data_IF_872119825923
#
_entry.id   IF_872119825923
#
_cell.length_a   1.000
_cell.length_b   1.000
_cell.length_c   1.000
_cell.angle_alpha   90.00
_cell.angle_beta   90.00
_cell.angle_gamma   90.00
#
_symmetry.space_group_name_H-M   'P 1'
#
loop_
_entity.id
_entity.type
_entity.pdbx_description
1 polymer ?
#
# COMPACT_ATOMS: atom_id res chain seq x y z
N UNK A 1 6.88 3.63 2.60
CA UNK A 1 6.21 4.05 1.36
C UNK A 1 6.78 5.19 0.95
N UNK A 2 7.21 6.34 1.65
CA UNK A 2 7.87 7.33 0.97
C UNK A 2 9.10 7.98 1.39
N UNK A 3 10.15 6.34 1.68
CA UNK A 3 11.72 6.50 2.22
C UNK A 3 11.53 5.42 0.96
N UNK A 4 11.30 4.65 0.62
CA UNK A 4 11.40 3.71 -0.26
C UNK A 4 12.71 4.18 -2.05
N UNK A 5 13.71 3.65 -1.95
CA UNK A 5 14.66 4.00 -2.35
C UNK A 5 15.33 2.51 -2.82
N UNK A 6 15.95 2.63 -4.03
CA UNK A 6 16.79 1.18 -3.77
C UNK A 6 18.24 1.76 -2.82
N UNK A 7 18.62 2.86 -2.48
CA UNK A 7 19.36 3.06 -1.57
C UNK A 7 18.63 2.90 -0.26
N UNK A 8 17.58 2.85 0.19
CA UNK A 8 16.87 2.73 1.40
C UNK A 8 16.89 1.13 2.27
N UNK A 9 17.63 0.82 3.32
CA UNK A 9 17.72 -0.07 3.87
C UNK A 9 16.49 -0.51 5.03
N UNK A 10 15.75 0.97 5.23
CA UNK A 10 15.00 1.18 6.19
C UNK A 10 13.98 0.37 5.76
N UNK A 11 13.38 -0.86 7.02
CA UNK A 11 12.39 -1.45 6.79
C UNK A 11 11.49 -1.97 8.06
N UNK A 12 10.11 -2.50 7.62
CA UNK A 12 9.30 -2.45 8.90
C UNK A 12 9.75 -3.69 10.31
N UNK A 13 9.61 -2.86 11.25
CA UNK A 13 10.73 -4.12 12.33
C UNK A 13 9.41 -5.09 12.49
N UNK A 14 9.46 -6.09 12.08
CA UNK A 14 8.47 -6.89 12.22
C UNK A 14 7.91 -7.71 13.95
N UNK A 15 8.55 -7.52 14.84
CA UNK A 15 8.11 -7.51 15.63
C UNK A 15 7.26 -6.49 16.71
N UNK A 16 7.70 -5.45 16.71
CA UNK A 16 6.40 -4.36 16.52
C UNK A 16 5.34 -4.56 15.75
N UNK A 17 5.65 -4.22 14.53
CA UNK A 17 4.66 -4.72 13.39
C UNK A 17 3.66 -5.70 14.12
N UNK A 18 3.82 -6.89 14.48
CA UNK A 18 3.41 -7.95 15.13
C UNK A 18 2.65 -7.95 16.19
N UNK A 19 2.90 -6.74 17.36
CA UNK A 19 2.63 -6.32 17.99
C UNK A 19 1.46 -6.00 18.30
N UNK A 20 1.88 -4.63 17.30
CA UNK A 20 0.95 -3.65 16.74
C UNK A 20 -0.53 -4.50 16.38
N UNK A 21 -0.41 -5.08 15.36
CA UNK A 21 -1.39 -6.30 14.63
C UNK A 21 -2.03 -6.95 15.16
N UNK A 22 -1.43 -7.88 16.31
CA UNK A 22 -2.50 -8.38 17.28
C UNK A 22 -3.65 -7.10 17.98
N UNK A 23 -3.74 -5.91 18.13
CA UNK A 23 -4.38 -5.03 18.52
C UNK A 23 -5.71 -5.17 17.82
N UNK A 24 -5.59 -5.26 16.29
CA UNK A 24 -6.37 -5.37 15.01
C UNK A 24 -7.62 -5.90 15.03
N UNK A 25 -8.63 -5.21 15.20
CA UNK A 25 -9.80 -5.91 14.99
C UNK A 25 -10.02 -5.62 13.47
N UNK A 26 -9.73 -6.91 12.78
CA UNK A 26 -10.08 -7.13 11.49
C UNK A 26 -11.55 -7.09 10.90
N UNK A 27 -12.37 -7.35 11.58
CA UNK A 27 -13.85 -7.00 10.97
C UNK A 27 -14.14 -5.79 10.49
N UNK A 28 -13.07 -4.98 11.43
CA UNK A 28 -13.29 -3.13 10.75
C UNK A 28 -12.11 -2.86 9.62
N UNK A 29 -11.91 -3.93 8.86
CA UNK A 29 -10.49 -3.67 7.79
C UNK A 29 -11.05 -4.65 6.35
N UNK A 30 -11.43 -3.06 5.38
CA UNK A 30 -11.59 -3.79 4.30
C UNK A 30 -10.60 -4.66 3.40
N UNK A 31 -9.54 -3.84 3.34
CA UNK A 31 -7.91 -4.61 2.88
C UNK A 31 -7.00 -4.24 3.45
N UNK A 32 -5.88 -4.95 3.09
CA UNK A 32 -4.69 -4.70 3.71
C UNK A 32 -3.55 -4.54 1.90
N UNK A 33 -2.61 -3.38 2.58
CA UNK A 33 -1.71 -3.68 1.01
C UNK A 33 -0.30 -3.79 1.83
N UNK A 34 0.44 -4.68 0.56
CA UNK A 34 1.56 -4.90 1.08
C UNK A 34 2.46 -4.24 -0.24
N UNK A 35 2.78 -3.08 -0.12
CA UNK A 35 3.82 -1.99 -0.42
C UNK A 35 4.03 -0.89 -0.12
N UNK A 36 5.19 0.03 -0.90
CA UNK A 36 5.69 0.62 -0.32
C UNK A 36 7.26 0.55 -0.59
N UNK A 37 7.71 -0.77 -0.94
CA UNK A 37 8.72 -0.77 -1.80
C UNK A 37 8.31 -1.81 -2.69
N UNK A 38 9.36 -2.65 -3.58
CA UNK A 38 8.64 -3.87 -4.43
C UNK A 38 8.96 -5.08 -3.75
N UNK A 39 7.54 -5.62 -4.03
CA UNK A 39 7.33 -6.67 -3.37
C UNK A 39 8.31 -8.14 -3.62
N UNK A 40 8.75 -7.95 -4.84
CA UNK A 40 9.65 -8.94 -5.60
C UNK A 40 10.86 -8.49 -4.81
N UNK A 41 11.25 -7.83 -4.74
CA UNK A 41 13.15 -7.53 -4.02
C UNK A 41 12.79 -8.18 -2.59
N UNK A 42 11.61 -8.90 -1.21
CA UNK A 42 12.09 -9.69 -0.68
C UNK A 42 10.78 -10.42 0.07
N UNK A 43 10.76 -11.25 -0.93
CA UNK A 43 9.26 -12.43 -0.70
C UNK A 43 9.39 -12.78 0.58
N UNK A 44 10.60 -13.19 1.38
CA UNK A 44 10.60 -13.93 3.04
C UNK A 44 10.14 -12.92 3.86
N UNK A 45 10.46 -11.73 3.66
CA UNK A 45 10.05 -10.43 4.52
C UNK A 45 8.51 -10.19 4.36
N UNK A 46 7.86 -10.19 3.37
CA UNK A 46 6.80 -9.76 2.64
C UNK A 46 5.57 -11.23 3.76
N UNK A 47 6.49 -12.29 3.56
CA UNK A 47 5.29 -13.39 3.87
C UNK A 47 5.44 -13.01 5.09
N UNK A 48 6.59 -13.04 5.61
CA UNK A 48 6.51 -12.57 7.33
C UNK A 48 4.78 -11.35 7.71
N UNK A 49 5.04 -10.86 7.05
CA UNK A 49 4.11 -10.05 7.15
C UNK A 49 2.35 -10.31 6.92
N UNK A 50 2.65 -10.80 5.62
CA UNK A 50 1.18 -11.68 5.10
C UNK A 50 0.55 -12.92 5.91
N UNK A 51 1.30 -13.23 7.12
CA UNK A 51 1.10 -14.28 7.68
C UNK A 51 0.22 -14.14 8.57
N UNK A 52 0.33 -12.76 9.28
CA UNK A 52 -0.70 -12.22 10.44
C UNK A 52 -1.07 -11.78 10.24
N UNK A 53 -2.07 -11.69 8.63
CA UNK A 53 -3.05 -11.34 8.05
C UNK A 53 -4.31 -12.24 7.76
N UNK A 54 -5.57 -12.16 8.78
CA UNK A 54 -6.01 -13.46 8.70
C UNK A 54 -6.58 -13.29 7.17
N UNK A 55 -7.03 -14.98 6.56
CA UNK A 55 -6.92 -15.48 5.79
C UNK A 55 -8.44 -14.83 4.72
N UNK A 56 -9.32 -14.42 5.51
CA UNK A 56 -10.88 -13.73 4.68
C UNK A 56 -10.55 -12.34 4.81
N UNK A 57 -9.42 -11.53 5.02
CA UNK A 57 -9.38 -10.63 4.80
C UNK A 57 -8.61 -10.65 3.42
N UNK A 58 -8.86 -9.49 2.37
CA UNK A 58 -8.58 -9.26 1.22
C UNK A 58 -7.39 -8.70 1.12
N UNK A 59 -6.31 -8.99 0.76
CA UNK A 59 -5.10 -8.74 0.33
C UNK A 59 -4.59 -8.01 -0.61
N UNK A 60 -4.20 -7.04 -1.13
CA UNK A 60 -2.98 -6.55 -2.43
C UNK A 60 -1.85 -6.06 -2.05
N UNK A 61 -0.79 -5.61 -3.05
CA UNK A 61 0.03 -5.59 -3.24
C UNK A 61 0.45 -4.38 -4.92
N UNK A 62 1.22 -3.52 -5.01
CA UNK A 62 1.22 -2.73 -6.00
C UNK A 62 2.95 -2.52 -6.53
N UNK A 63 2.97 -3.24 -7.65
CA UNK A 63 4.50 -3.10 -7.91
C UNK A 63 4.34 -2.76 -9.14
N UNK A 64 5.96 -2.26 -9.42
CA UNK A 64 6.73 -1.83 -10.51
C UNK A 64 6.60 -2.41 -11.91
N UNK A 65 5.97 -3.99 -11.74
CA UNK A 65 6.26 -4.82 -12.63
C UNK A 65 7.78 -4.73 -13.23
N UNK A 66 8.72 -4.66 -13.04
CA UNK A 66 10.34 -5.06 -13.09
C UNK A 66 10.64 -6.55 -13.43
N UNK A 67 9.84 -7.18 -12.45
CA UNK A 67 10.62 -8.71 -12.61
C UNK A 67 9.55 -9.46 -13.84
N UNK A 68 8.99 -8.59 -14.08
CA UNK A 68 8.48 -8.89 -15.98
C UNK A 68 9.17 -9.22 -16.85
N UNK A 69 10.75 -9.03 -16.92
CA UNK A 69 11.93 -8.73 -17.58
C UNK A 69 12.82 -10.04 -17.58
N UNK A 70 12.94 -10.82 -16.75
CA UNK A 70 13.32 -12.02 -16.22
C UNK A 70 11.87 -13.13 -16.47
N UNK A 71 12.94 -14.40 -17.02
CA UNK A 71 12.20 -15.62 -16.50
C UNK A 71 11.97 -16.05 -15.22
N UNK A 72 13.29 -16.37 -14.55
CA UNK A 72 13.23 -16.72 -13.61
C UNK A 72 11.89 -15.68 -12.14
N UNK A 73 12.45 -14.18 -12.19
CA UNK A 73 11.61 -13.53 -11.38
C UNK A 73 10.07 -13.48 -11.99
N UNK A 74 9.86 -13.41 -13.30
CA UNK A 74 7.96 -13.85 -13.49
C UNK A 74 7.54 -14.68 -12.77
N UNK A 75 8.34 -16.21 -12.76
CA UNK A 75 7.83 -17.71 -12.03
C UNK A 75 7.94 -17.17 -10.71
N UNK A 76 8.79 -16.64 -9.77
CA UNK A 76 8.75 -16.48 -8.54
C UNK A 76 7.97 -15.56 -7.70
N UNK A 77 7.73 -14.29 -8.62
CA UNK A 77 6.41 -13.81 -8.68
C UNK A 77 4.73 -13.72 -8.71
N UNK A 78 4.77 -14.42 -9.94
CA UNK A 78 3.40 -15.25 -9.97
C UNK A 78 3.39 -16.31 -8.98
N UNK A 79 4.47 -17.36 -8.75
CA UNK A 79 4.01 -18.32 -7.50
C UNK A 79 3.87 -17.29 -6.23
N UNK A 80 4.43 -16.76 -5.65
CA UNK A 80 4.37 -15.94 -4.69
C UNK A 80 2.64 -15.32 -4.74
N UNK A 81 2.25 -14.94 -5.52
CA UNK A 81 1.19 -13.46 -5.44
C UNK A 81 0.33 -14.97 -5.28
N UNK A 82 -0.02 -15.61 -6.39
CA UNK A 82 -0.89 -16.63 -6.56
C UNK A 82 -0.93 -17.75 -4.70
N UNK A 83 -0.11 -18.39 -4.56
CA UNK A 83 -0.16 -18.86 -3.09
C UNK A 83 -0.90 -17.84 -1.97
N UNK A 84 -0.35 -16.79 -2.29
CA UNK A 84 -0.97 -15.48 -1.07
C UNK A 84 -2.44 -14.82 -1.35
N UNK A 85 -2.80 -15.00 -2.49
CA UNK A 85 -4.32 -14.59 -2.87
C UNK A 85 -3.95 -13.09 -3.07
N UNK A 86 -2.69 -12.59 -3.11
CA UNK A 86 -3.00 -11.56 -3.53
C UNK A 86 -3.74 -10.50 -4.69
N UNK A 87 -4.61 -9.65 -4.88
CA UNK A 87 -4.87 -8.88 -5.87
C UNK A 87 -3.59 -8.19 -6.01
N UNK A 88 -3.06 -7.50 -7.63
CA UNK A 88 -2.17 -7.48 -8.06
C UNK A 88 -2.46 -6.31 -8.77
N UNK A 89 -1.81 -4.68 -8.41
CA UNK A 89 -1.89 -3.50 -9.06
C UNK A 89 -0.36 -3.39 -9.62
N UNK A 90 0.37 -3.03 -11.31
CA UNK A 90 1.00 -2.90 -12.03
C UNK A 90 1.50 -1.31 -11.99
N UNK A 91 2.34 -0.69 -11.39
CA UNK A 91 2.61 0.68 -11.85
C UNK A 91 2.93 0.60 -13.30
N UNK A 92 2.33 0.99 -14.69
CA UNK A 92 2.78 1.21 -15.77
C UNK A 92 3.41 2.89 -16.19
N UNK A 93 3.34 3.79 -14.90
CA UNK A 93 3.90 5.02 -15.91
C UNK A 93 5.06 4.76 -17.07
N UNK A 94 5.24 6.14 -17.58
CA UNK A 94 6.69 6.54 -17.88
C UNK A 94 7.94 6.20 -17.24
N UNK A 95 7.67 6.29 -16.02
CA UNK A 95 9.21 5.90 -15.04
C UNK A 95 9.46 4.52 -15.20
N UNK A 96 8.13 3.72 -15.39
CA UNK A 96 8.41 2.40 -15.15
C UNK A 96 8.56 1.29 -16.57
N UNK A 97 7.72 2.09 -17.41
CA UNK A 97 8.05 1.50 -18.51
C UNK A 97 9.35 0.90 -18.83
N UNK A 98 10.56 1.54 -18.88
CA UNK A 98 11.68 1.14 -19.65
C UNK A 98 12.39 0.20 -18.94
N UNK A 99 11.64 -0.50 -17.49
CA UNK A 99 11.98 -2.04 -16.94
C UNK A 99 11.27 -2.88 -16.80
N UNK A 100 10.15 -2.66 -17.95
CA UNK A 100 9.29 -3.66 -17.67
C UNK A 100 8.99 -4.21 -19.19
N UNK A 101 9.14 -5.83 -19.40
CA UNK A 101 8.39 -6.60 -20.26
C UNK A 101 6.67 -5.95 -20.63
N UNK A 102 6.41 -4.96 -21.32
CA UNK A 102 5.09 -4.54 -21.84
C UNK A 102 4.14 -5.85 -22.09
N UNK A 103 4.55 -6.65 -23.20
CA UNK A 103 3.84 -7.56 -23.49
C UNK A 103 3.45 -8.83 -22.66
N UNK A 104 4.41 -9.06 -21.83
CA UNK A 104 4.38 -10.02 -20.47
C UNK A 104 3.39 -9.71 -19.56
N UNK A 105 3.37 -8.40 -19.05
CA UNK A 105 2.59 -7.65 -18.02
C UNK A 105 1.59 -8.02 -18.62
N UNK A 106 1.09 -7.26 -20.13
CA UNK A 106 -0.37 -7.31 -20.76
C UNK A 106 -0.63 -9.08 -20.94
N UNK A 107 0.10 -10.47 -20.89
CA UNK A 107 -0.17 -11.40 -21.12
C UNK A 107 -0.91 -11.77 -19.75
N UNK A 108 0.07 -11.34 -18.55
CA UNK A 108 -0.08 -11.74 -17.01
C UNK A 108 -1.38 -10.95 -16.60
N UNK A 109 -1.90 -9.87 -16.91
CA UNK A 109 -3.26 -9.10 -16.85
C UNK A 109 -4.14 -9.66 -17.03
N UNK A 110 -4.00 -10.46 -18.51
CA UNK A 110 -5.49 -11.31 -18.91
C UNK A 110 -5.50 -12.32 -18.42
N UNK A 111 -4.33 -13.10 -18.27
CA UNK A 111 -4.35 -14.59 -17.24
C UNK A 111 -4.51 -14.37 -16.25
N UNK A 112 -3.83 -13.68 -15.00
CA UNK A 112 -4.06 -13.84 -13.83
C UNK A 112 -5.23 -12.43 -12.98
N UNK A 113 -5.81 -11.70 -13.74
CA UNK A 113 -6.44 -10.94 -13.20
C UNK A 113 -5.51 -9.41 -12.77
N UNK A 114 -4.63 -9.59 -13.44
CA UNK A 114 -3.69 -8.58 -12.27
C UNK A 114 -4.16 -6.99 -13.09
N UNK A 115 -4.22 -6.17 -12.48
CA UNK A 115 -4.65 -4.86 -13.32
C UNK A 115 -3.13 -3.89 -13.59
N UNK A 116 -2.92 -3.49 -14.81
CA UNK A 116 -2.04 -2.92 -15.02
C UNK A 116 -2.47 -1.09 -15.00
N UNK A 117 -2.16 -0.41 -14.56
CA UNK A 117 -2.58 1.05 -13.97
C UNK A 117 -1.64 1.90 -14.77
N UNK A 118 -1.69 2.41 -15.61
CA UNK A 118 -0.94 3.30 -16.74
C UNK A 118 -1.56 5.05 -15.62
N UNK A 119 -0.74 5.77 -16.69
CA UNK A 119 -0.60 6.94 -16.58
C UNK A 119 -2.10 7.19 -16.16
N UNK A 120 -2.71 8.00 -15.02
CA UNK A 120 -4.19 8.37 -15.01
C UNK A 120 -3.86 9.86 -14.12
N UNK A 121 -5.44 10.39 -14.33
CA UNK A 121 -5.35 11.86 -13.50
C UNK A 121 -5.63 12.07 -12.15
N UNK A 122 -5.21 10.65 -11.19
CA UNK A 122 -5.38 10.39 -9.79
C UNK A 122 -4.10 10.03 -8.94
N UNK A 123 -3.08 10.85 -8.68
CA UNK A 123 -2.27 11.03 -8.10
C UNK A 123 -1.97 9.93 -6.95
N UNK A 124 -0.90 8.98 -6.67
CA UNK A 124 -0.50 8.28 -5.68
C UNK A 124 -0.49 9.20 -4.54
N UNK A 125 -1.06 9.40 -3.36
CA UNK A 125 -1.26 9.70 -2.16
C UNK A 125 0.18 10.88 -2.28
N UNK A 126 0.15 11.47 -1.69
CA UNK A 126 1.39 12.39 -0.81
C UNK A 126 2.34 13.01 -1.68
N UNK A 127 2.09 13.03 -3.38
CA UNK A 127 2.50 13.23 -4.15
C UNK A 127 1.84 14.75 -4.41
N UNK A 128 0.46 14.83 -4.35
CA UNK A 128 -0.28 15.70 -4.42
C UNK A 128 0.25 17.44 -4.33
N UNK A 129 0.78 17.33 -3.48
CA UNK A 129 1.32 18.86 -3.07
C UNK A 129 2.93 19.39 -3.52
N UNK A 130 3.83 18.62 -4.51
CA UNK A 130 4.66 19.16 -5.06
C UNK A 130 5.17 19.53 -6.40
N UNK A 131 3.90 19.61 -6.69
CA UNK A 131 3.86 19.53 -8.46
C UNK A 131 3.13 20.74 -8.88
N UNK A 132 3.16 21.32 -10.13
CA UNK A 132 1.81 21.86 -10.57
C UNK A 132 1.02 21.34 -11.80
N UNK A 133 0.01 20.35 -11.46
CA UNK A 133 -0.79 19.57 -12.00
C UNK A 133 -2.15 19.56 -12.43
N UNK A 134 -2.73 19.24 -13.61
CA UNK A 134 -3.88 19.44 -13.92
C UNK A 134 -5.03 17.82 -12.96
N UNK A 135 -4.89 17.72 -11.88
CA UNK A 135 -5.84 16.59 -10.87
C UNK A 135 -7.14 17.18 -10.95
N UNK A 136 -7.78 16.25 -11.20
CA UNK A 136 -9.17 16.25 -10.95
C UNK A 136 -10.26 16.66 -9.34
N UNK A 137 -9.00 16.74 -8.67
CA UNK A 137 -9.60 17.52 -7.53
C UNK A 137 -10.43 16.50 -6.80
N UNK A 138 -10.61 15.48 -7.25
CA UNK A 138 -12.01 14.35 -6.33
C UNK A 138 -10.75 14.13 -5.57
N UNK A 139 -10.21 13.93 -5.61
CA UNK A 139 -9.01 13.14 -4.21
C UNK A 139 -8.69 14.63 -2.90
N UNK A 140 -9.31 15.75 -3.16
CA UNK A 140 -9.67 16.68 -2.17
C UNK A 140 -11.01 17.04 -2.16
N UNK A 141 -11.61 16.15 -2.71
CA UNK A 141 -13.44 16.18 -2.07
C UNK A 141 -14.06 15.13 -0.85
N UNK A 142 -12.78 14.18 -0.56
CA UNK A 142 -12.79 13.33 0.40
C UNK A 142 -11.76 13.45 1.60
N UNK A 143 -11.51 13.85 2.48
CA UNK A 143 -10.62 13.90 3.34
C UNK A 143 -10.48 12.69 4.78
N UNK A 144 -11.46 12.39 4.82
CA UNK A 144 -11.60 11.54 5.92
C UNK A 144 -10.98 9.80 5.62
N UNK A 145 -10.54 9.44 7.14
CA UNK A 145 -9.80 7.82 7.64
C UNK A 145 -10.64 7.14 6.51
N UNK A 146 -9.76 6.86 5.51
CA UNK A 146 -9.80 5.42 4.55
C UNK A 146 -8.75 4.42 4.65
N UNK A 147 -7.80 4.94 5.23
CA UNK A 147 -5.93 4.59 5.00
C UNK A 147 -5.44 5.22 6.32
N UNK A 148 -4.85 3.46 6.94
CA UNK A 148 -3.52 3.26 8.04
C UNK A 148 -2.43 3.22 7.63
N UNK A 149 -1.46 3.63 7.22
CA UNK A 149 -0.10 3.00 7.20
C UNK A 149 1.11 2.87 8.01
N UNK A 150 1.27 1.65 8.16
CA UNK A 150 2.25 1.22 9.03
C UNK A 150 3.92 1.92 8.62
N UNK A 151 4.27 2.81 9.47
CA UNK A 151 6.24 3.05 8.75
C UNK A 151 6.81 2.50 9.45
N UNK A 152 8.36 2.16 8.75
CA UNK A 152 9.36 1.34 9.40
C UNK A 152 9.86 2.33 10.64
N UNK A 153 9.62 3.82 11.25
CA UNK A 153 10.35 4.16 12.14
C UNK A 153 9.06 4.19 13.30
N UNK A 154 7.87 3.06 12.89
CA UNK A 154 7.57 3.16 14.10
C UNK A 154 5.72 3.70 14.31
N UNK A 155 6.06 4.50 13.67
CA UNK A 155 5.13 5.56 13.46
C UNK A 155 3.99 4.96 12.47
N UNK A 156 2.25 5.43 13.03
CA UNK A 156 0.86 4.84 12.64
C UNK A 156 0.70 6.16 11.89
N UNK A 157 0.56 6.22 10.54
CA UNK A 157 0.41 7.52 9.54
C UNK A 157 -1.29 7.32 8.75
N UNK A 158 -2.04 8.33 9.15
CA UNK A 158 -3.17 8.62 8.73
C UNK A 158 -3.02 9.25 7.37
N UNK A 159 -3.24 8.26 5.91
CA UNK A 159 -3.32 8.84 4.76
C UNK A 159 -4.70 9.26 4.37
N UNK A 160 -4.82 10.41 3.80
CA UNK A 160 -5.79 10.74 3.07
C UNK A 160 -5.17 11.27 1.56
N UNK A 161 -6.20 11.68 0.81
CA UNK A 161 -6.09 11.98 -0.54
C UNK A 161 -5.40 13.53 -0.59
N UNK A 162 -5.30 14.28 0.20
CA UNK A 162 -4.40 15.20 -0.18
C UNK A 162 -3.19 15.17 0.16
N UNK A 163 -2.76 14.20 0.41
CA UNK A 163 -0.93 14.25 0.61
C UNK A 163 -0.59 14.99 1.94
N UNK A 164 -1.90 14.98 3.15
CA UNK A 164 -1.08 15.47 4.25
C UNK A 164 -0.82 14.16 5.49
N UNK A 165 0.01 13.85 5.80
CA UNK A 165 0.19 12.48 6.46
C UNK A 165 0.44 12.71 7.77
N UNK A 166 -0.94 13.24 8.83
CA UNK A 166 -0.71 13.03 10.32
C UNK A 166 -0.26 11.70 10.93
N UNK A 167 0.72 11.75 11.44
CA UNK A 167 1.06 10.55 12.66
C UNK A 167 -0.22 10.61 13.67
N UNK A 168 -0.66 9.50 13.77
CA UNK A 168 -2.00 9.65 14.73
C UNK A 168 -1.96 8.44 15.81
N UNK A 169 -0.17 7.95 15.83
CA UNK A 169 -0.12 6.73 17.14
C UNK A 169 1.19 6.12 16.68
N UNK A 170 1.31 5.26 17.09
CA UNK A 170 2.54 4.67 17.23
C UNK A 170 2.39 3.69 17.09
N UNK A 171 3.26 1.93 17.06
CA UNK A 171 2.90 0.52 17.85
C UNK A 171 2.87 0.62 18.59
N UNK A 172 3.38 1.67 19.54
CA UNK A 172 3.02 1.04 21.25
C UNK A 172 1.13 1.22 21.63
N UNK A 173 0.80 1.55 20.32
CA UNK A 173 -0.72 2.69 20.91
C UNK A 173 -1.62 0.72 20.77
N UNK A 174 -2.65 0.59 20.94
CA UNK A 174 -3.59 -0.25 20.44
C UNK A 174 -4.59 0.12 19.29
N UNK A 175 -4.98 -0.40 18.45
CA UNK A 175 -5.60 -0.16 17.36
C UNK A 175 -7.00 0.80 17.65
N UNK A 176 -7.55 0.23 18.51
CA UNK A 176 -9.00 1.68 18.84
C UNK A 176 -8.53 2.55 19.45
N UNK A 177 -7.21 2.83 20.01
CA UNK A 177 -6.68 4.21 20.32
C UNK A 177 -6.30 4.87 19.02
N UNK A 178 -5.57 4.48 17.71
CA UNK A 178 -5.29 5.07 16.99
C UNK A 178 -6.51 5.24 15.99
N UNK A 179 -7.53 4.38 15.97
CA UNK A 179 -8.64 4.68 15.25
C UNK A 179 -9.47 6.11 15.67
N UNK A 180 -9.46 6.65 17.05
CA UNK A 180 -10.14 7.23 17.92
C UNK A 180 -9.31 8.47 17.63
N UNK A 181 -8.22 8.47 18.09
CA UNK A 181 -7.25 9.61 17.22
C UNK A 181 -7.76 10.29 16.16
N UNK A 182 -7.57 9.34 15.60
CA UNK A 182 -7.98 9.41 13.29
C UNK A 182 -9.02 10.04 13.20
N UNK A 183 -10.18 9.42 13.86
CA UNK A 183 -11.71 10.21 14.01
C UNK A 183 -11.76 11.77 14.61
N UNK A 184 -10.89 11.69 16.05
CA UNK A 184 -11.04 13.13 16.42
C UNK A 184 -10.49 14.20 15.58
N UNK A 185 -8.77 14.01 14.78
CA UNK A 185 -8.40 14.64 13.73
C UNK A 185 -9.49 15.35 12.55
N UNK A 186 -10.27 13.79 12.42
CA UNK A 186 -11.36 14.25 11.09
C UNK A 186 -12.62 15.22 11.76
N UNK A 187 -12.81 15.22 13.12
CA UNK A 187 -14.06 16.14 13.43
C UNK A 187 -13.71 17.26 13.32
N UNK A 188 -12.98 17.75 13.26
CA UNK A 188 -11.99 19.04 13.19
C UNK A 188 -12.13 19.29 11.55
N UNK A 189 -12.45 18.88 10.59
CA UNK A 189 -11.90 18.53 9.02
C UNK A 189 -13.21 18.20 8.45
N UNK A 190 -14.72 18.09 9.41
CA UNK A 190 -15.94 17.76 9.10
C UNK A 190 -16.45 16.68 8.29
N UNK A 191 -15.84 15.23 8.74
CA UNK A 191 -16.10 14.45 7.98
C UNK A 191 -17.12 13.62 9.33
N UNK A 192 -17.70 13.36 8.75
CA UNK A 192 -18.80 12.11 9.56
C UNK A 192 -18.95 10.55 9.29
N UNK A 193 -18.80 10.24 10.31
CA UNK A 193 -18.69 8.11 10.78
C UNK A 193 -19.73 7.96 10.53
N UNK A 194 -20.75 6.90 10.16
CA UNK A 194 -21.70 6.25 10.05
C UNK A 194 -20.65 4.44 10.45
N UNK A 195 -20.72 4.36 11.58
CA UNK A 195 -19.84 2.91 12.08
C UNK A 195 -21.24 2.22 12.29
#
# INVERSE_FOLDING_TARGET
MYEASPKSKIVLDIEKTKKFILTIDFNKINSVGFYGGEISSDYDRYQKFIDLVPKNVIKFTISNGTWSVGEVERKKFIDFVQKNRLQVFISTTKFHKPFQDSKVLEKYAKKYGFTLKGEDNIIPMGRAKKDKWTCSRRCLNYTCPIRLTLNPHGDIMFCNCDGVYPIIGTYNDDFNAVVKKGINLDKSHGCHYSF
#
